data_IF_074485152482
#
_entry.id   IF_074485152482
#
_cell.length_a   1.000
_cell.length_b   1.000
_cell.length_c   1.000
_cell.angle_alpha   90.00
_cell.angle_beta   90.00
_cell.angle_gamma   90.00
#
_symmetry.space_group_name_H-M   'P 1'
#
loop_
_entity.id
_entity.type
_entity.pdbx_description
1 polymer ?
#
# COMPACT_ATOMS: atom_id res chain seq x y z
N UNK A 1 -7.38 16.64 -34.60
CA UNK A 1 -6.67 15.87 -33.45
C UNK A 1 -5.33 16.34 -32.95
N UNK A 2 -5.16 17.15 -31.77
CA UNK A 2 -4.16 17.08 -31.60
C UNK A 2 -3.42 16.12 -30.67
N UNK A 3 -2.34 15.76 -30.27
CA UNK A 3 -1.92 14.67 -29.34
C UNK A 3 -2.29 14.32 -28.24
N UNK A 4 -2.89 16.04 -27.60
CA UNK A 4 -2.87 16.54 -26.13
C UNK A 4 -4.40 16.10 -25.97
N UNK A 5 -5.47 15.62 -26.97
CA UNK A 5 -6.82 15.20 -27.18
C UNK A 5 -7.16 14.01 -26.06
N UNK A 6 -6.11 13.49 -25.92
CA UNK A 6 -6.48 12.14 -24.89
C UNK A 6 -6.02 12.82 -23.62
N UNK A 7 -5.61 13.72 -23.49
CA UNK A 7 -5.44 14.01 -21.48
C UNK A 7 -7.01 15.61 -21.16
N UNK A 8 -7.72 16.08 -22.17
CA UNK A 8 -8.48 16.24 -22.28
C UNK A 8 -9.84 15.75 -22.04
N UNK A 9 -9.75 14.05 -22.01
CA UNK A 9 -10.90 13.64 -21.88
C UNK A 9 -10.51 13.00 -20.25
N UNK A 10 -9.55 13.10 -19.77
CA UNK A 10 -9.33 12.58 -18.04
C UNK A 10 -9.36 13.93 -16.98
N UNK A 11 -9.12 15.11 -17.80
CA UNK A 11 -9.71 16.29 -17.19
C UNK A 11 -10.70 16.48 -16.03
N UNK A 12 -11.83 16.02 -16.48
CA UNK A 12 -12.93 15.77 -15.59
C UNK A 12 -13.18 15.04 -14.50
N UNK A 13 -12.14 13.75 -14.49
CA UNK A 13 -11.73 12.73 -13.33
C UNK A 13 -11.12 12.69 -12.54
N UNK A 14 -9.76 13.92 -12.66
CA UNK A 14 -9.03 14.42 -12.18
C UNK A 14 -9.10 14.22 -10.73
N UNK A 15 -10.03 15.14 -10.06
CA UNK A 15 -10.17 14.72 -9.01
C UNK A 15 -10.74 13.67 -8.05
N UNK A 16 -11.61 12.68 -8.49
CA UNK A 16 -11.80 11.68 -8.41
C UNK A 16 -10.59 10.28 -8.12
N UNK A 17 -9.32 10.52 -9.66
CA UNK A 17 -8.14 10.01 -9.09
C UNK A 17 -7.26 10.40 -7.96
N UNK A 18 -7.40 11.63 -7.89
CA UNK A 18 -6.19 12.50 -6.84
C UNK A 18 -6.97 12.13 -5.53
N UNK A 19 -8.31 11.75 -5.01
CA UNK A 19 -8.78 11.30 -4.16
C UNK A 19 -8.42 9.70 -3.93
N UNK A 20 -8.15 8.90 -4.96
CA UNK A 20 -7.98 7.48 -4.85
C UNK A 20 -6.76 7.43 -4.88
N UNK A 21 -5.40 8.43 -5.11
CA UNK A 21 -4.67 8.25 -4.91
C UNK A 21 -4.24 8.89 -3.16
N UNK A 22 -4.72 9.43 -2.83
CA UNK A 22 -4.74 9.58 -1.04
C UNK A 22 -5.31 8.77 -0.05
N UNK A 23 -5.98 8.06 -0.79
CA UNK A 23 -7.07 7.29 0.17
C UNK A 23 -5.89 6.14 0.29
N UNK A 24 -4.82 5.45 -0.86
CA UNK A 24 -4.41 4.74 -0.72
C UNK A 24 -2.40 5.28 -0.31
N UNK A 25 -2.28 5.86 0.13
CA UNK A 25 -1.27 6.81 1.34
C UNK A 25 -1.66 6.64 2.41
N UNK A 26 -2.80 5.88 2.79
CA UNK A 26 -2.92 5.83 4.26
C UNK A 26 -3.44 4.17 4.12
N UNK A 27 -3.50 3.47 5.62
CA UNK A 27 -4.15 2.56 5.50
C UNK A 27 -5.16 2.04 5.37
N UNK A 28 -6.15 1.36 5.11
CA UNK A 28 -7.42 1.02 5.17
C UNK A 28 -8.52 0.46 6.64
N UNK A 29 -9.54 0.98 6.67
CA UNK A 29 -10.28 0.96 7.61
C UNK A 29 -11.42 0.19 7.47
N UNK A 30 -11.33 -1.08 7.94
CA UNK A 30 -10.25 -1.63 9.15
C UNK A 30 -9.05 -1.95 8.27
N UNK A 31 -7.71 -1.98 9.49
CA UNK A 31 -6.69 -2.21 8.70
C UNK A 31 -6.11 -3.94 9.04
N UNK A 32 -6.84 -4.85 8.43
CA UNK A 32 -6.80 -6.23 8.83
C UNK A 32 -5.68 -6.77 8.05
N UNK A 33 -4.77 -7.63 8.90
CA UNK A 33 -4.46 -8.94 8.37
C UNK A 33 -4.20 -9.46 7.40
N UNK A 34 -4.73 -9.84 6.41
CA UNK A 34 -4.71 -10.35 5.15
C UNK A 34 -4.56 -12.25 5.38
N UNK A 35 -3.94 -12.20 6.20
CA UNK A 35 -3.71 -13.63 6.62
C UNK A 35 -4.50 -14.10 7.47
N UNK A 36 -4.48 -13.36 8.94
CA UNK A 36 -4.82 -14.14 10.10
C UNK A 36 -6.05 -13.02 10.42
N UNK A 37 -6.86 -11.63 9.84
CA UNK A 37 -7.44 -11.02 10.39
C UNK A 37 -7.20 -9.94 11.54
N UNK A 38 -5.83 -10.15 12.29
CA UNK A 38 -5.55 -9.27 13.39
C UNK A 38 -5.14 -7.93 12.71
N UNK A 39 -4.91 -6.96 13.63
CA UNK A 39 -4.78 -5.58 13.43
C UNK A 39 -3.16 -5.76 12.59
N UNK A 40 -2.93 -5.02 10.97
CA UNK A 40 -2.13 -5.23 10.09
C UNK A 40 -1.57 -3.55 10.44
N UNK A 41 -0.11 -3.74 10.45
CA UNK A 41 0.62 -2.54 10.34
C UNK A 41 1.92 -2.52 9.74
N UNK A 42 1.71 -3.53 8.92
CA UNK A 42 3.04 -3.54 7.53
C UNK A 42 2.07 -3.76 6.47
N UNK A 43 2.54 -3.41 5.15
CA UNK A 43 1.99 -3.65 3.98
C UNK A 43 3.49 -3.39 3.38
N UNK A 44 3.14 -4.25 2.22
CA UNK A 44 4.25 -4.63 1.34
C UNK A 44 3.93 -4.04 0.02
N UNK A 45 5.03 -2.96 -0.56
CA UNK A 45 4.37 -1.92 -1.68
C UNK A 45 4.36 -2.20 -2.96
N UNK A 46 5.19 -3.81 -3.02
CA UNK A 46 5.31 -4.58 -4.68
C UNK A 46 4.40 -5.61 -4.65
N UNK A 47 3.93 -5.85 -3.70
CA UNK A 47 2.86 -6.97 -3.78
C UNK A 47 1.58 -6.18 -4.78
N UNK A 48 0.70 -6.66 -5.66
CA UNK A 48 -0.27 -6.37 -6.21
C UNK A 48 -1.34 -6.12 -4.87
N UNK A 49 -1.87 -4.87 -4.74
CA UNK A 49 -2.81 -4.11 -3.96
C UNK A 49 -2.46 -3.78 -2.61
N UNK A 50 -0.91 -3.74 -2.17
CA UNK A 50 -0.77 -3.64 -1.11
C UNK A 50 -1.25 -3.95 0.07
N UNK A 51 -1.10 -5.83 0.64
CA UNK A 51 -2.28 -5.94 1.36
C UNK A 51 -1.22 -5.42 3.01
N UNK A 52 -2.16 -5.74 3.99
CA UNK A 52 -1.89 -5.51 5.13
C UNK A 52 -1.44 -6.92 6.06
N UNK A 53 -0.42 -6.51 6.85
CA UNK A 53 0.02 -7.55 7.50
C UNK A 53 0.69 -7.45 9.14
N UNK A 54 0.23 -8.34 9.95
CA UNK A 54 0.74 -8.42 11.46
C UNK A 54 1.80 -8.02 11.32
N UNK A 55 2.78 -7.99 12.28
CA UNK A 55 4.27 -8.96 11.95
C UNK A 55 4.58 -9.86 12.18
N UNK A 56 3.63 -10.79 12.79
CA UNK A 56 4.00 -12.12 12.36
C UNK A 56 3.95 -12.89 10.80
N UNK A 57 2.72 -12.38 10.80
CA UNK A 57 2.49 -12.86 8.79
C UNK A 57 3.65 -12.36 7.97
N UNK A 58 4.19 -10.87 8.38
CA UNK A 58 4.64 -10.11 7.58
C UNK A 58 6.11 -11.11 7.41
N UNK A 59 6.81 -11.25 8.61
CA UNK A 59 7.61 -12.00 8.44
C UNK A 59 7.72 -13.58 7.96
N UNK A 60 7.01 -14.33 8.11
CA UNK A 60 6.38 -15.25 7.42
C UNK A 60 6.45 -15.34 6.01
N UNK A 61 5.53 -14.28 5.40
CA UNK A 61 6.07 -14.06 3.97
C UNK A 61 6.83 -12.99 3.30
N UNK A 62 7.93 -12.49 4.20
CA UNK A 62 8.75 -12.23 3.49
C UNK A 62 9.61 -13.22 3.49
N UNK A 63 9.67 -14.22 4.37
CA UNK A 63 11.02 -15.23 3.45
C UNK A 63 11.07 -15.83 2.31
N UNK A 64 9.85 -15.61 2.04
CA UNK A 64 9.59 -15.88 -0.01
C UNK A 64 9.74 -14.79 -0.68
N UNK A 65 9.94 -13.58 0.15
CA UNK A 65 9.74 -12.34 -0.82
C UNK A 65 10.75 -11.23 -0.70
N UNK A 66 12.03 -11.76 -0.18
CA UNK A 66 12.94 -11.20 0.29
C UNK A 66 13.07 -10.06 -0.38
N UNK A 67 13.53 -9.55 -1.57
CA UNK A 67 13.73 -8.09 -2.59
C UNK A 67 12.40 -7.28 -2.44
N UNK A 68 11.32 -7.96 -1.85
CA UNK A 68 10.11 -6.67 -1.85
C UNK A 68 9.95 -5.57 -0.28
N UNK A 69 9.90 -4.32 -1.00
CA UNK A 69 9.68 -3.59 0.06
C UNK A 69 8.43 -3.70 1.05
N UNK A 70 8.67 -3.63 2.57
CA UNK A 70 7.84 -3.45 3.44
C UNK A 70 7.78 -1.91 3.78
N UNK A 71 6.81 -1.43 3.99
CA UNK A 71 6.16 -0.17 4.76
C UNK A 71 5.98 -0.75 6.63
N UNK A 72 6.06 0.34 7.35
CA UNK A 72 5.64 0.60 8.47
C UNK A 72 4.21 1.19 8.97
N UNK A 73 3.18 0.82 9.26
CA UNK A 73 2.57 2.44 10.12
C UNK A 73 2.55 2.79 11.33
N UNK A 74 3.34 3.71 11.57
CA UNK A 74 3.69 4.73 12.72
C UNK A 74 2.91 5.43 13.45
N UNK A 75 1.61 5.40 12.79
CA UNK A 75 0.35 6.38 13.20
C UNK A 75 -0.03 7.63 12.61
N UNK A 76 1.25 7.83 11.81
CA UNK A 76 0.90 8.98 10.65
C UNK A 76 1.19 8.98 9.08
N UNK A 77 2.17 8.05 9.23
CA UNK A 77 2.57 7.94 7.97
C UNK A 77 3.31 6.30 7.89
N UNK A 78 3.36 5.92 6.29
CA UNK A 78 4.11 4.60 6.29
C UNK A 78 5.42 4.97 6.09
N UNK A 79 6.38 4.07 7.03
CA UNK A 79 7.76 4.40 7.04
C UNK A 79 8.42 3.21 6.42
N UNK A 80 9.61 3.66 5.74
CA UNK A 80 10.22 2.11 5.29
C UNK A 80 10.85 1.82 6.27
N UNK A 81 10.28 0.08 6.26
CA UNK A 81 10.85 -1.10 6.98
C UNK A 81 11.64 -2.13 6.82
N UNK A 82 13.30 -2.23 7.21
CA UNK A 82 13.89 -3.56 6.73
C UNK A 82 13.38 -4.13 6.85
N UNK A 83 13.34 -5.23 5.89
CA UNK A 83 13.39 -7.40 6.19
C UNK A 83 14.11 -7.63 7.59
N UNK A 84 14.99 -6.94 7.91
CA UNK A 84 16.06 -7.53 9.44
C UNK A 84 15.30 -7.54 10.57
N UNK A 85 14.16 -6.25 10.40
CA UNK A 85 13.65 -5.23 11.88
C UNK A 85 12.35 -6.17 12.47
N UNK A 86 11.79 -7.35 11.27
CA UNK A 86 10.48 -7.82 11.95
C UNK A 86 11.18 -9.32 12.42
#
# INVERSE_FOLDING_TARGET
QTQNDYIHEWLPHKEEFMRVLLELEAPPDPRNCISCGTDGLYRCTDCLHQPMFCRECCRMTQQCLLFHRVQHWNGEFFEESALHMV
#
